data_IF_718442960362
#
_entry.id   IF_718442960362
#
_cell.length_a   1.000
_cell.length_b   1.000
_cell.length_c   1.000
_cell.angle_alpha   90.00
_cell.angle_beta   90.00
_cell.angle_gamma   90.00
#
_symmetry.space_group_name_H-M   'P 1'
#
loop_
_entity.id
_entity.type
_entity.pdbx_description
1 polymer ?
#
# COMPACT_ATOMS: atom_id res chain seq x y z
N UNK A 1 1.68 15.58 -2.30
CA UNK A 1 1.88 13.96 -2.30
C UNK A 1 0.87 12.31 -2.30
N UNK A 2 0.77 12.32 -3.70
CA UNK A 2 -0.14 10.99 -3.36
C UNK A 2 0.28 9.75 -2.31
N UNK A 3 -0.02 9.49 -1.69
CA UNK A 3 0.14 8.82 -0.40
C UNK A 3 -0.76 7.48 -0.83
N UNK A 4 -2.08 7.37 -1.06
CA UNK A 4 -2.57 5.97 -1.18
C UNK A 4 -4.07 6.50 -2.17
N UNK A 5 -4.43 5.06 -3.00
CA UNK A 5 -5.37 5.03 -3.96
C UNK A 5 -6.89 4.12 -3.56
N UNK A 6 -8.02 4.67 -3.36
CA UNK A 6 -9.12 4.07 -2.73
C UNK A 6 -10.37 4.42 -3.67
N UNK A 7 -10.94 3.40 -3.55
CA UNK A 7 -11.96 3.11 -4.51
C UNK A 7 -13.03 1.95 -3.95
N UNK A 8 -14.59 2.35 -4.68
CA UNK A 8 -15.94 1.20 -4.87
C UNK A 8 -14.88 -0.33 -5.35
N UNK A 9 -15.53 -1.39 -5.23
CA UNK A 9 -14.75 -2.14 -5.81
C UNK A 9 -16.05 -2.57 -6.73
N UNK A 10 -15.53 -2.52 -8.67
CA UNK A 10 -16.24 -3.12 -9.16
C UNK A 10 -17.14 -4.52 -9.11
N UNK A 11 -18.41 -4.30 -9.20
CA UNK A 11 -19.47 -5.10 -9.34
C UNK A 11 -19.31 -6.26 -9.69
N UNK A 12 -19.10 -6.00 -11.16
CA UNK A 12 -18.64 -7.53 -12.02
C UNK A 12 -17.68 -8.43 -11.14
N UNK A 13 -16.45 -7.76 -10.04
CA UNK A 13 -16.11 -8.28 -9.37
C UNK A 13 -16.50 -9.24 -8.51
N UNK A 14 -17.45 -8.60 -7.52
CA UNK A 14 -18.01 -9.11 -6.35
C UNK A 14 -18.84 -10.23 -6.75
N UNK A 15 -19.54 -10.32 -8.13
CA UNK A 15 -20.83 -11.00 -8.67
C UNK A 15 -19.94 -12.58 -9.05
N UNK A 16 -18.54 -12.21 -9.66
CA UNK A 16 -17.81 -13.38 -10.00
C UNK A 16 -17.30 -14.01 -8.58
N UNK A 17 -17.33 -13.39 -7.25
CA UNK A 17 -17.02 -13.94 -6.23
C UNK A 17 -18.29 -14.50 -5.11
N UNK A 18 -19.66 -14.72 -6.23
CA UNK A 18 -20.42 -14.62 -5.34
C UNK A 18 -21.71 -14.33 -4.50
N UNK A 19 -21.22 -12.82 -4.55
CA UNK A 19 -21.59 -11.41 -3.68
C UNK A 19 -22.05 -10.17 -4.22
N UNK A 20 -23.57 -10.85 -5.00
CA UNK A 20 -23.88 -9.87 -6.52
C UNK A 20 -24.91 -9.05 -5.72
N UNK A 21 -25.30 -8.63 -4.38
CA UNK A 21 -25.92 -7.62 -3.76
C UNK A 21 -25.07 -6.45 -2.66
N UNK A 22 -23.73 -6.59 -3.18
CA UNK A 22 -22.85 -6.37 -1.58
C UNK A 22 -21.62 -5.17 -2.40
N UNK A 23 -22.23 -4.14 -1.02
CA UNK A 23 -21.05 -3.08 -1.97
C UNK A 23 -19.72 -2.92 -0.94
N UNK A 24 -18.81 -3.63 -1.48
CA UNK A 24 -17.17 -3.45 -1.32
C UNK A 24 -16.41 -2.57 -1.90
N UNK A 25 -15.40 -1.74 -0.80
CA UNK A 25 -14.28 -1.16 -0.53
C UNK A 25 -12.99 -1.49 -0.73
N UNK A 26 -12.02 -1.15 -1.75
CA UNK A 26 -10.89 -1.51 -1.43
C UNK A 26 -9.97 -0.15 -1.69
N UNK A 27 -8.43 -0.44 -0.67
CA UNK A 27 -8.04 0.26 -0.47
C UNK A 27 -6.68 -0.31 -0.66
N UNK A 28 -5.62 0.76 -1.11
CA UNK A 28 -4.10 0.02 -1.68
C UNK A 28 -3.31 1.30 -0.56
N UNK A 29 -2.19 0.31 0.09
CA UNK A 29 -1.60 0.93 1.02
C UNK A 29 -0.20 0.60 0.44
N UNK A 30 0.72 1.82 0.27
CA UNK A 30 2.21 1.38 -0.32
C UNK A 30 3.31 1.46 1.18
N UNK A 31 3.41 0.45 1.58
CA UNK A 31 4.35 0.22 2.53
C UNK A 31 5.35 1.31 2.74
N UNK A 32 6.19 0.96 1.63
CA UNK A 32 7.64 1.40 1.13
C UNK A 32 7.57 3.03 1.14
N UNK A 33 6.29 3.48 0.76
CA UNK A 33 5.89 5.21 0.67
C UNK A 33 5.64 5.65 1.63
N UNK A 34 5.01 4.72 2.77
CA UNK A 34 4.43 5.22 3.99
C UNK A 34 6.29 5.46 4.99
N UNK A 35 6.63 4.46 5.11
CA UNK A 35 7.74 4.44 5.78
C UNK A 35 8.97 5.56 5.14
N UNK A 36 9.10 5.85 4.06
CA UNK A 36 10.16 6.43 3.74
C UNK A 36 9.16 8.04 3.71
N UNK A 37 7.82 8.90 3.98
CA UNK A 37 7.79 9.50 4.59
C UNK A 37 7.22 10.04 6.28
N UNK A 38 7.31 8.56 6.53
CA UNK A 38 7.63 8.84 8.17
C UNK A 38 8.99 9.06 8.87
N UNK A 39 9.90 8.29 8.14
CA UNK A 39 10.94 7.89 8.73
C UNK A 39 12.46 8.68 8.25
N UNK A 40 11.60 9.74 7.05
CA UNK A 40 12.25 10.57 6.32
C UNK A 40 13.60 10.03 5.59
N UNK A 41 12.94 8.91 4.71
CA UNK A 41 13.92 7.72 3.97
C UNK A 41 14.25 8.71 2.61
N UNK A 42 15.51 9.12 2.30
CA UNK A 42 15.81 9.81 1.05
C UNK A 42 15.60 8.87 -0.30
N UNK A 43 15.89 7.83 0.06
CA UNK A 43 15.89 6.53 -1.01
C UNK A 43 15.15 4.92 -0.89
N UNK A 44 14.51 4.40 -1.51
CA UNK A 44 13.84 3.09 -1.32
C UNK A 44 14.88 2.40 -1.01
N UNK A 45 15.51 1.94 -2.39
CA UNK A 45 17.01 1.49 -2.12
C UNK A 45 17.41 0.74 -0.60
N UNK A 46 17.47 1.61 0.59
CA UNK A 46 17.59 1.48 1.73
C UNK A 46 17.03 0.36 2.14
N UNK A 47 15.79 0.19 1.81
CA UNK A 47 14.88 -1.36 2.40
C UNK A 47 15.37 -2.25 1.99
N UNK A 48 16.46 -2.58 0.45
CA UNK A 48 16.46 -3.72 0.16
C UNK A 48 18.22 -3.61 0.37
N UNK A 49 19.09 -2.43 1.12
CA UNK A 49 20.25 -2.77 1.90
C UNK A 49 20.57 -3.31 2.68
N UNK A 50 21.66 -4.45 3.08
CA UNK A 50 21.97 -4.69 4.26
C UNK A 50 23.12 -3.93 5.31
N UNK A 51 22.76 -2.92 5.14
CA UNK A 51 23.50 -1.63 6.28
C UNK A 51 23.02 -1.73 7.18
N UNK A 52 23.53 -2.16 8.66
CA UNK A 52 23.38 -2.33 9.74
C UNK A 52 23.06 -1.01 10.42
N UNK A 53 23.32 0.38 9.97
CA UNK A 53 23.22 1.52 10.01
C UNK A 53 21.84 2.41 9.89
N UNK A 54 21.18 1.34 9.04
CA UNK A 54 19.63 1.80 8.44
C UNK A 54 19.12 0.64 9.26
N UNK A 55 18.93 -0.72 9.60
CA UNK A 55 18.30 -1.43 10.21
C UNK A 55 18.18 -1.64 11.71
N UNK A 56 19.33 -0.88 12.67
CA UNK A 56 19.16 -0.69 13.55
C UNK A 56 19.05 1.15 14.38
N UNK A 57 18.22 1.63 13.27
CA UNK A 57 17.58 2.55 13.39
C UNK A 57 16.13 3.07 14.24
#
# INVERSE_FOLDING_TARGET
>A
MEVLGCGVTEQEILKSNGKSNNVAWAFGLGLERLAMVLFDIPDIRLFWSDDERFTSQ
#
